data_IF_354748056275
#
_entry.id   IF_354748056275
#
_cell.length_a   1.000
_cell.length_b   1.000
_cell.length_c   1.000
_cell.angle_alpha   90.00
_cell.angle_beta   90.00
_cell.angle_gamma   90.00
#
_symmetry.space_group_name_H-M   'P 1'
#
loop_
_entity.id
_entity.type
_entity.pdbx_description
1 polymer ?
#
# COMPACT_ATOMS: atom_id res chain seq x y z
N UNK A 1 -4.68 -8.45 12.70
CA UNK A 1 -5.00 -8.21 14.32
C UNK A 1 -5.78 -7.58 15.03
N UNK A 2 -5.55 -6.19 13.73
CA UNK A 2 -6.94 -5.41 14.66
C UNK A 2 -8.09 -5.34 14.62
N UNK A 3 -9.08 -6.14 13.36
CA UNK A 3 -9.99 -6.39 13.27
C UNK A 3 -10.86 -7.64 14.28
N UNK A 4 -9.92 -8.47 15.32
CA UNK A 4 -10.19 -8.97 16.28
C UNK A 4 -10.30 -8.10 17.79
N UNK A 5 -10.91 -8.85 18.66
CA UNK A 5 -10.85 -8.08 19.76
C UNK A 5 -9.58 -8.45 20.44
N UNK A 6 -9.32 -10.01 20.50
CA UNK A 6 -8.46 -10.24 21.12
C UNK A 6 -6.90 -9.44 20.25
N UNK A 7 -6.38 -9.75 19.02
CA UNK A 7 -5.72 -8.66 18.47
C UNK A 7 -5.50 -7.62 18.97
N UNK A 8 -6.35 -6.76 18.97
CA UNK A 8 -6.69 -5.38 19.09
C UNK A 8 -6.20 -5.42 21.16
N UNK A 9 -6.42 -6.33 21.81
CA UNK A 9 -6.07 -5.89 23.05
C UNK A 9 -4.21 -5.89 23.02
N UNK A 10 -3.79 -7.39 22.31
CA UNK A 10 -2.60 -7.28 22.31
C UNK A 10 -1.72 -5.79 21.85
N UNK A 11 -2.45 -5.50 20.71
CA UNK A 11 -1.81 -4.23 19.52
C UNK A 11 -1.75 -2.67 20.95
N UNK A 12 -2.91 -2.69 21.59
CA UNK A 12 -3.08 -1.68 22.68
C UNK A 12 -1.93 -1.61 23.36
N UNK A 13 -1.68 -3.10 24.06
CA UNK A 13 -0.33 -2.97 25.27
C UNK A 13 1.29 -2.56 24.44
N UNK A 14 1.49 -1.42 24.99
CA UNK A 14 3.04 -0.57 24.37
C UNK A 14 3.87 -1.37 25.29
N UNK A 15 4.37 -1.97 26.24
CA UNK A 15 5.23 -2.50 26.46
C UNK A 15 5.69 -3.77 25.75
N UNK A 16 6.77 -4.55 25.02
CA UNK A 16 7.03 -5.46 24.79
C UNK A 16 6.80 -6.92 25.47
N UNK A 17 6.97 -6.37 26.44
CA UNK A 17 7.16 -7.61 27.32
C UNK A 17 6.17 -8.30 27.82
N UNK A 18 4.95 -7.20 28.14
CA UNK A 18 3.49 -7.82 28.23
C UNK A 18 2.89 -8.32 27.40
N UNK A 19 3.06 -7.38 26.66
CA UNK A 19 2.29 -7.82 24.60
C UNK A 19 2.86 -9.67 24.14
N UNK A 20 4.27 -9.44 24.62
CA UNK A 20 4.71 -11.08 24.48
C UNK A 20 4.00 -12.09 25.31
N UNK A 21 4.20 -11.43 26.65
CA UNK A 21 3.07 -12.37 27.77
C UNK A 21 1.76 -12.68 27.07
N UNK A 22 0.73 -11.95 26.60
CA UNK A 22 -0.18 -11.70 26.12
C UNK A 22 -0.58 -12.86 25.36
N UNK A 23 0.31 -12.68 24.07
CA UNK A 23 0.42 -13.08 23.24
C UNK A 23 0.83 -14.94 23.65
N UNK A 24 1.63 -15.25 24.13
CA UNK A 24 1.81 -16.51 25.11
C UNK A 24 0.92 -16.89 25.92
N UNK A 25 0.26 -16.19 26.81
CA UNK A 25 -0.81 -16.57 27.63
C UNK A 25 -2.17 -18.03 26.51
N UNK A 26 -2.27 -19.10 27.16
CA UNK A 26 -3.04 -19.99 26.24
C UNK A 26 -4.24 -19.75 26.64
N UNK A 27 -5.09 -19.13 27.42
CA UNK A 27 -6.02 -18.51 27.59
C UNK A 27 -6.81 -17.29 26.48
N UNK A 28 -5.84 -16.59 26.23
CA UNK A 28 -5.51 -15.63 25.01
C UNK A 28 -5.47 -16.22 23.65
N UNK A 29 -4.71 -16.89 23.12
CA UNK A 29 -4.46 -17.72 22.42
C UNK A 29 -6.02 -18.47 21.97
N UNK A 30 -6.86 -18.93 23.02
CA UNK A 30 -7.68 -20.05 22.63
C UNK A 30 -8.58 -19.04 22.22
N UNK A 31 -8.89 -17.98 22.86
CA UNK A 31 -10.04 -16.70 22.59
C UNK A 31 -9.47 -15.98 20.40
N UNK A 32 -8.33 -15.87 20.40
CA UNK A 32 -7.66 -15.58 19.62
C UNK A 32 -8.47 -16.24 18.39
N UNK A 33 -7.65 -17.59 19.00
CA UNK A 33 -8.21 -18.75 17.53
C UNK A 33 -9.71 -18.87 17.34
N UNK A 34 -10.28 -18.53 18.13
CA UNK A 34 -12.00 -18.66 18.10
C UNK A 34 -12.28 -17.46 17.26
N UNK A 35 -12.04 -16.75 17.53
CA UNK A 35 -12.09 -15.44 16.60
C UNK A 35 -11.37 -14.85 15.05
N UNK A 36 -10.44 -15.76 15.05
CA UNK A 36 -9.79 -16.09 14.20
C UNK A 36 -10.71 -16.75 12.88
N UNK A 37 -10.60 -18.23 13.37
CA UNK A 37 -11.60 -19.16 12.70
C UNK A 37 -12.63 -18.82 12.30
N UNK A 38 -13.44 -17.77 12.97
CA UNK A 38 -14.97 -17.65 12.60
C UNK A 38 -15.44 -17.35 11.77
N UNK A 39 -15.93 -18.29 11.06
CA UNK A 39 -16.93 -18.28 9.56
C UNK A 39 -18.12 -17.15 9.39
N UNK A 40 -18.53 -16.01 10.37
CA UNK A 40 -19.56 -15.51 10.50
C UNK A 40 -18.45 -13.96 10.92
N UNK A 41 -17.69 -13.89 11.05
CA UNK A 41 -16.69 -12.93 11.45
C UNK A 41 -16.07 -11.79 10.12
N UNK A 42 -16.42 -10.85 10.29
CA UNK A 42 -16.14 -10.15 9.09
C UNK A 42 -14.40 -10.18 8.70
N UNK A 43 -13.90 -10.46 7.62
CA UNK A 43 -12.50 -10.64 7.80
C UNK A 43 -12.34 -9.28 6.41
N UNK A 44 -11.26 -8.57 6.88
CA UNK A 44 -10.79 -7.64 5.78
C UNK A 44 -9.75 -8.38 4.98
N UNK A 45 -9.10 -9.37 4.77
CA UNK A 45 -8.25 -9.96 4.49
C UNK A 45 -8.26 -11.69 4.41
N UNK A 46 -7.70 -12.08 3.72
CA UNK A 46 -8.01 -13.99 3.48
C UNK A 46 -7.57 -14.80 4.98
N UNK A 47 -6.82 -14.29 6.00
CA UNK A 47 -6.12 -15.13 7.16
C UNK A 47 -6.10 -17.03 6.58
N UNK A 48 -5.24 -17.07 5.42
CA UNK A 48 -4.85 -17.74 5.21
C UNK A 48 -3.36 -17.56 5.24
N UNK A 49 -2.56 -18.45 6.12
CA UNK A 49 -1.17 -17.71 6.79
C UNK A 49 0.00 -18.81 5.75
N UNK A 50 -0.38 -19.62 4.85
CA UNK A 50 0.51 -20.05 3.43
C UNK A 50 0.77 -19.11 2.61
N UNK A 51 -0.25 -17.99 2.35
CA UNK A 51 0.21 -16.89 1.42
C UNK A 51 1.46 -15.57 2.38
N UNK A 52 1.13 -15.05 2.80
CA UNK A 52 2.24 -14.01 3.89
C UNK A 52 3.66 -14.37 3.94
N UNK A 53 4.75 -13.85 3.04
CA UNK A 53 5.85 -13.79 3.24
C UNK A 53 6.44 -13.09 3.91
N UNK A 54 7.85 -13.43 5.06
CA UNK A 54 8.70 -12.64 5.75
C UNK A 54 8.95 -12.36 5.07
N UNK A 55 8.91 -10.48 5.12
CA UNK A 55 10.19 -10.21 4.54
C UNK A 55 11.42 -9.36 5.19
N UNK A 56 11.29 -9.11 6.62
CA UNK A 56 12.20 -8.38 7.81
C UNK A 56 12.23 -9.64 8.97
N UNK A 57 13.30 -10.25 9.41
CA UNK A 57 13.28 -10.79 10.23
C UNK A 57 14.71 -11.08 11.51
N UNK A 58 15.19 -10.85 12.47
CA UNK A 58 16.36 -10.56 13.37
C UNK A 58 17.05 -12.53 13.04
N UNK A 59 16.14 -12.70 12.78
CA UNK A 59 16.28 -14.37 12.11
C UNK A 59 16.47 -14.56 10.28
N UNK A 60 17.24 -14.48 9.87
CA UNK A 60 17.60 -13.96 7.86
C UNK A 60 16.97 -15.80 7.52
N UNK A 61 16.99 -16.61 8.61
CA UNK A 61 16.40 -17.93 8.05
C UNK A 61 14.81 -18.03 7.72
N UNK A 62 14.31 -17.46 7.96
CA UNK A 62 12.82 -16.76 7.81
C UNK A 62 12.46 -16.05 6.76
N UNK A 63 13.46 -14.75 6.26
CA UNK A 63 12.93 -14.08 5.64
C UNK A 63 13.05 -14.75 3.62
N UNK A 64 11.90 -14.35 3.40
CA UNK A 64 11.39 -15.35 2.11
C UNK A 64 10.28 -16.24 2.01
N UNK A 65 9.82 -16.51 3.11
CA UNK A 65 9.44 -18.01 3.45
C UNK A 65 8.21 -17.55 3.90
N UNK A 66 6.93 -18.88 3.66
CA UNK A 66 5.73 -18.10 4.60
C UNK A 66 5.42 -19.21 5.74
N UNK A 67 4.47 -18.18 6.13
CA UNK A 67 4.69 -18.98 8.04
C UNK A 67 4.05 -20.18 8.07
N UNK A 68 3.14 -20.50 6.67
CA UNK A 68 2.59 -21.68 6.41
C UNK A 68 3.89 -23.36 6.08
N UNK A 69 5.01 -22.22 5.63
CA UNK A 69 6.24 -23.36 5.14
C UNK A 69 6.95 -23.06 7.01
N UNK A 70 7.58 -22.39 7.33
CA UNK A 70 7.70 -22.39 8.50
C UNK A 70 7.27 -23.39 9.49
N UNK A 71 5.68 -23.24 9.52
CA UNK A 71 4.86 -24.33 10.49
C UNK A 71 5.04 -25.78 10.32
N UNK A 72 5.24 -25.82 9.05
CA UNK A 72 5.11 -27.04 8.31
C UNK A 72 6.42 -27.82 8.78
N UNK A 73 8.13 -27.43 8.80
CA UNK A 73 8.92 -27.77 9.28
C UNK A 73 9.13 -27.71 10.55
N UNK A 74 8.48 -27.06 11.53
CA UNK A 74 8.18 -26.89 12.75
C UNK A 74 7.71 -28.16 13.23
N UNK A 75 6.41 -28.75 12.46
CA UNK A 75 5.33 -29.32 12.86
C UNK A 75 4.39 -29.16 13.62
N UNK A 76 4.15 -27.54 13.54
CA UNK A 76 3.25 -26.84 14.32
C UNK A 76 2.18 -26.74 13.57
N UNK A 77 0.91 -26.33 14.28
CA UNK A 77 -0.09 -25.37 13.80
C UNK A 77 0.29 -24.00 13.00
N UNK A 78 0.44 -23.66 11.91
CA UNK A 78 0.28 -22.45 11.42
C UNK A 78 0.06 -21.10 12.25
N UNK A 79 -0.90 -21.33 13.08
CA UNK A 79 -1.60 -20.04 13.49
C UNK A 79 -0.67 -19.60 15.05
N UNK A 80 -0.27 -21.19 15.33
CA UNK A 80 0.51 -21.07 16.36
C UNK A 80 1.85 -20.63 16.11
N UNK A 81 2.63 -21.24 15.29
CA UNK A 81 3.93 -20.44 14.67
C UNK A 81 3.83 -18.63 14.36
N UNK A 82 2.61 -18.62 13.63
CA UNK A 82 2.07 -16.98 13.48
C UNK A 82 2.74 -16.94 15.09
N UNK A 83 1.81 -16.83 15.73
CA UNK A 83 1.95 -15.92 17.15
C UNK A 83 3.14 -16.16 17.81
N UNK A 84 3.84 -17.54 17.80
CA UNK A 84 4.81 -17.67 18.19
C UNK A 84 6.03 -17.06 18.18
N UNK A 85 6.46 -16.39 16.72
CA UNK A 85 7.21 -15.74 15.81
C UNK A 85 6.89 -14.03 16.20
N UNK A 86 5.51 -13.72 16.11
CA UNK A 86 4.95 -12.39 16.29
C UNK A 86 5.63 -12.11 18.15
N UNK A 87 5.69 -13.00 19.11
CA UNK A 87 5.62 -13.46 20.23
C UNK A 87 7.34 -13.17 20.78
N UNK A 88 7.93 -13.89 19.76
CA UNK A 88 9.04 -13.89 19.78
C UNK A 88 10.19 -12.62 19.29
N UNK A 89 9.87 -12.07 18.16
CA UNK A 89 10.73 -11.02 17.46
C UNK A 89 9.52 -9.72 17.52
N UNK A 90 8.34 -9.47 17.60
CA UNK A 90 8.02 -8.50 18.13
C UNK A 90 7.82 -7.21 16.64
N UNK A 91 8.22 -6.02 16.84
CA UNK A 91 8.01 -5.05 15.91
C UNK A 91 9.45 -5.52 15.19
N UNK A 92 10.25 -6.31 15.11
CA UNK A 92 11.08 -6.68 14.18
C UNK A 92 11.29 -7.41 13.22
N UNK A 93 9.62 -8.11 13.06
CA UNK A 93 9.46 -9.31 12.39
C UNK A 93 7.95 -8.46 11.38
N UNK A 94 8.49 -8.12 10.24
CA UNK A 94 8.05 -7.94 8.98
C UNK A 94 7.51 -8.39 8.16
N UNK A 95 6.57 -9.29 7.24
CA UNK A 95 6.00 -9.79 6.31
C UNK A 95 5.06 -8.83 5.24
N UNK A 96 4.60 -9.25 4.47
CA UNK A 96 3.77 -8.31 3.18
C UNK A 96 2.72 -9.98 2.82
N UNK A 97 1.58 -9.68 2.68
CA UNK A 97 0.54 -10.24 1.74
C UNK A 97 -0.26 -9.84 1.08
N UNK A 98 -1.06 -10.20 0.33
CA UNK A 98 -1.83 -9.97 -0.87
C UNK A 98 -3.34 -9.83 -0.01
N UNK A 99 -3.93 -8.12 0.47
CA UNK A 99 -4.94 -7.97 1.18
C UNK A 99 -6.08 -8.42 0.28
N UNK A 100 -6.32 -7.94 -0.99
CA UNK A 100 -6.83 -8.08 -2.01
C UNK A 100 -6.85 -7.35 -3.18
N UNK A 101 -7.46 -7.45 -4.71
CA UNK A 101 -7.34 -7.09 -5.66
C UNK A 101 -6.49 -7.83 -6.36
N UNK A 102 -5.73 -9.17 -6.27
CA UNK A 102 -5.50 -10.02 -6.03
C UNK A 102 -5.83 -11.15 -7.45
N UNK A 103 -7.50 -10.87 -7.82
CA UNK A 103 -8.28 -11.48 -9.01
C UNK A 103 -8.33 -10.77 -9.95
N UNK A 104 -7.50 -10.74 -11.20
CA UNK A 104 -7.19 -10.04 -12.05
C UNK A 104 -8.71 -9.03 -13.00
N UNK A 105 -9.56 -10.06 -12.96
CA UNK A 105 -11.11 -10.08 -14.02
C UNK A 105 -12.08 -9.04 -12.84
N UNK A 106 -12.10 -9.54 -11.26
CA UNK A 106 -12.69 -8.64 -10.68
C UNK A 106 -11.82 -7.25 -10.61
N UNK A 107 -10.61 -7.08 -10.80
CA UNK A 107 -10.07 -6.10 -10.05
C UNK A 107 -10.19 -4.96 -11.33
N UNK A 108 -10.22 -5.40 -12.36
CA UNK A 108 -10.87 -5.04 -14.31
C UNK A 108 -12.31 -4.40 -14.26
N UNK A 109 -13.27 -5.08 -13.66
CA UNK A 109 -14.41 -5.01 -13.79
C UNK A 109 -14.38 -4.00 -12.53
N UNK A 110 -13.78 -3.44 -11.53
CA UNK A 110 -13.90 -2.89 -10.53
C UNK A 110 -13.61 -0.77 -11.17
N UNK A 111 -11.84 -1.75 -11.78
CA UNK A 111 -11.33 0.12 -12.39
C UNK A 111 -12.22 0.67 -13.24
N UNK A 112 -12.89 -0.24 -13.82
CA UNK A 112 -13.60 0.06 -15.35
C UNK A 112 -15.22 0.59 -15.01
N UNK A 113 -15.57 0.18 -13.64
CA UNK A 113 -17.26 0.56 -13.26
C UNK A 113 -17.18 2.17 -13.34
N UNK A 114 -18.35 2.44 -13.66
CA UNK A 114 -18.19 3.79 -13.80
C UNK A 114 -19.10 4.66 -12.16
N UNK A 115 -19.20 3.80 -11.59
CA UNK A 115 -19.34 4.28 -9.87
C UNK A 115 -18.53 4.10 -8.56
N UNK A 116 -17.48 3.46 -9.67
CA UNK A 116 -16.38 3.59 -8.91
C UNK A 116 -15.03 4.75 -9.09
N UNK A 117 -14.56 5.56 -8.07
CA UNK A 117 -13.41 6.66 -7.88
C UNK A 117 -12.24 5.92 -7.62
N UNK A 118 -11.08 6.33 -7.96
CA UNK A 118 -9.90 5.53 -8.09
C UNK A 118 -9.01 6.47 -7.32
N UNK A 119 -9.13 6.70 -6.17
CA UNK A 119 -8.77 7.74 -5.19
C UNK A 119 -8.01 6.82 -3.94
N UNK A 120 -8.47 5.75 -3.44
CA UNK A 120 -7.98 5.43 -2.11
C UNK A 120 -7.10 5.27 -1.99
N UNK A 121 -5.50 5.87 -1.12
CA UNK A 121 -4.64 4.81 -1.32
C UNK A 121 -3.98 4.91 0.16
N UNK A 122 -4.88 5.28 0.90
CA UNK A 122 -4.71 4.96 2.64
C UNK A 122 -3.14 5.73 3.18
N UNK A 123 -2.32 6.28 2.02
CA UNK A 123 -0.65 6.55 1.92
C UNK A 123 -1.27 7.92 2.83
N UNK A 124 -0.22 7.75 3.92
CA UNK A 124 -0.06 9.00 4.91
C UNK A 124 -0.49 9.25 6.11
N UNK A 125 -1.65 8.16 5.89
CA UNK A 125 -2.26 7.78 7.54
C UNK A 125 -1.28 6.44 7.91
N UNK A 126 -1.17 5.86 7.22
CA UNK A 126 -0.65 4.62 7.53
C UNK A 126 1.00 4.40 7.32
N UNK A 127 1.88 4.66 8.30
CA UNK A 127 3.40 5.01 7.36
C UNK A 127 3.93 3.89 6.81
N UNK A 128 3.90 3.03 8.00
CA UNK A 128 5.06 1.46 7.54
C UNK A 128 3.57 0.44 6.92
N UNK A 129 2.94 0.35 6.86
CA UNK A 129 1.58 -0.75 6.91
C UNK A 129 1.09 0.33 5.75
N UNK A 130 0.27 -0.46 4.70
CA UNK A 130 -0.80 -0.06 3.68
C UNK A 130 -1.05 1.22 3.00
N UNK A 131 0.19 1.50 2.50
CA UNK A 131 0.43 2.61 1.95
C UNK A 131 0.24 2.60 0.35
N UNK A 132 -0.57 2.96 -0.33
CA UNK A 132 -0.29 2.45 -2.24
C UNK A 132 -0.52 3.68 -2.33
N UNK A 133 1.06 4.74 -2.64
CA UNK A 133 1.12 5.67 -3.06
C UNK A 133 1.20 5.84 -4.44
N UNK A 134 1.43 4.71 -5.39
CA UNK A 134 1.55 4.38 -6.85
C UNK A 134 0.38 3.66 -7.46
N UNK A 135 -0.74 3.19 -6.90
CA UNK A 135 -2.01 3.00 -7.24
C UNK A 135 -2.54 3.45 -8.56
N UNK A 136 -1.83 4.87 -9.03
CA UNK A 136 -2.06 5.10 -10.92
C UNK A 136 -1.28 4.65 -11.26
N UNK A 137 -0.06 4.56 -11.07
CA UNK A 137 1.23 3.91 -12.19
C UNK A 137 0.39 2.00 -11.93
N UNK A 138 0.42 1.47 -11.02
CA UNK A 138 -0.35 0.07 -11.05
C UNK A 138 -1.56 0.11 -11.92
N UNK A 139 -2.85 1.12 -11.64
CA UNK A 139 -3.65 1.17 -12.78
C UNK A 139 -3.31 0.99 -14.24
N UNK A 140 -1.93 2.11 -14.90
CA UNK A 140 -1.61 2.32 -16.36
C UNK A 140 -1.35 0.94 -16.51
N UNK A 141 -0.14 0.01 -15.52
CA UNK A 141 0.39 -1.15 -15.47
C UNK A 141 -0.91 -1.76 -16.50
N UNK A 142 -1.75 -1.98 -15.44
CA UNK A 142 -3.14 -2.73 -15.42
C UNK A 142 -3.26 -3.41 -17.07
N UNK A 143 -3.11 -1.59 -17.42
CA UNK A 143 -4.21 -1.32 -18.94
C UNK A 143 -3.53 -1.96 -20.23
N UNK A 144 -1.95 -1.64 -19.79
CA UNK A 144 -0.89 -1.74 -20.98
C UNK A 144 -0.91 -3.38 -20.81
N UNK A 145 -0.83 -4.14 -19.62
CA UNK A 145 -0.84 -5.79 -19.73
C UNK A 145 -2.09 -6.46 -20.26
N UNK A 146 -3.57 -5.17 -20.09
CA UNK A 146 -4.90 -6.00 -20.59
C UNK A 146 -4.89 -5.91 -22.04
N UNK A 147 -4.29 -4.67 -22.65
CA UNK A 147 -4.09 -4.33 -23.63
C UNK A 147 -3.20 -5.50 -24.90
N UNK A 148 -1.35 -5.89 -23.86
CA UNK A 148 -0.75 -6.65 -25.06
C UNK A 148 -1.44 -8.20 -24.72
N UNK A 149 -2.22 -8.19 -23.61
CA UNK A 149 -2.41 -9.74 -23.80
C UNK A 149 -3.81 -9.89 -24.49
N UNK A 150 -4.85 -8.31 -25.61
CA UNK A 150 -5.08 -8.65 -26.21
C UNK A 150 -6.83 -8.59 -25.56
N UNK A 151 -6.63 -7.96 -24.10
CA UNK A 151 -7.84 -7.86 -23.17
C UNK A 151 -8.73 -6.45 -23.51
N UNK A 152 -9.57 -6.01 -23.86
CA UNK A 152 -10.41 -4.83 -23.72
C UNK A 152 -10.71 -4.63 -22.45
N UNK A 153 -10.03 -3.40 -21.70
CA UNK A 153 -10.06 -2.85 -20.04
C UNK A 153 -10.43 -1.35 -20.31
N UNK A 154 -9.73 -0.43 -20.70
CA UNK A 154 -9.80 1.01 -21.24
C UNK A 154 -9.11 1.18 -22.25
N UNK A 155 -9.21 2.09 -22.47
CA UNK A 155 -7.61 3.26 -23.45
C UNK A 155 -7.15 3.81 -22.17
N UNK A 156 -5.44 3.88 -22.96
CA UNK A 156 -4.28 4.57 -21.95
C UNK A 156 -5.13 5.92 -21.34
N UNK A 157 -5.69 6.71 -22.37
CA UNK A 157 -6.46 8.37 -21.53
C UNK A 157 -7.18 8.22 -20.76
N UNK A 158 -8.38 7.18 -21.44
CA UNK A 158 -9.33 6.97 -19.80
C UNK A 158 -8.68 6.46 -18.65
N UNK A 159 -7.88 5.57 -18.51
CA UNK A 159 -6.61 4.98 -17.32
C UNK A 159 -6.48 6.28 -16.65
N UNK A 160 -5.44 7.39 -17.61
CA UNK A 160 -4.97 8.64 -16.97
C UNK A 160 -6.08 9.53 -16.45
N UNK A 161 -7.57 9.46 -17.19
CA UNK A 161 -8.26 10.93 -16.90
C UNK A 161 -9.30 9.83 -15.15
N UNK A 162 -9.52 8.51 -14.97
CA UNK A 162 -9.78 8.02 -13.97
C UNK A 162 -9.22 8.47 -12.70
N UNK A 163 -7.50 9.16 -12.98
CA UNK A 163 -7.18 9.12 -11.61
C UNK A 163 -6.44 10.89 -12.08
N UNK A 164 -6.79 11.26 -12.58
CA UNK A 164 -7.09 12.92 -12.85
C UNK A 164 -8.16 13.50 -12.67
N UNK A 165 -8.81 13.79 -14.24
CA UNK A 165 -10.08 14.45 -14.46
C UNK A 165 -11.22 14.01 -13.87
N UNK A 166 -11.10 12.85 -13.90
CA UNK A 166 -12.41 12.41 -12.78
C UNK A 166 -12.69 12.48 -11.52
N UNK A 167 -11.63 12.68 -10.95
CA UNK A 167 -11.42 12.86 -9.44
C UNK A 167 -11.60 14.19 -9.07
N UNK A 168 -10.79 15.27 -9.98
CA UNK A 168 -11.20 16.36 -10.15
C UNK A 168 -12.20 16.93 -10.28
N UNK A 169 -13.29 16.69 -11.13
CA UNK A 169 -14.91 17.12 -11.16
C UNK A 169 -15.37 16.11 -10.44
N UNK A 170 -15.43 15.45 -9.99
CA UNK A 170 -16.27 14.25 -8.67
C UNK A 170 -15.82 15.43 -7.80
N UNK A 171 -14.57 16.15 -7.24
CA UNK A 171 -14.36 17.06 -5.77
C UNK A 171 -14.55 18.16 -6.41
N UNK A 172 -15.03 18.55 -7.52
CA UNK A 172 -15.66 19.96 -8.22
C UNK A 172 -14.23 20.92 -7.96
N UNK A 173 -12.85 20.69 -8.28
CA UNK A 173 -11.77 21.36 -7.84
C UNK A 173 -11.36 21.54 -9.53
N UNK A 174 -10.64 22.87 -9.46
CA UNK A 174 -9.77 23.44 -10.41
C UNK A 174 -8.28 22.61 -10.59
N UNK A 175 -8.30 21.34 -11.39
CA UNK A 175 -7.19 20.41 -11.20
C UNK A 175 -7.61 19.33 -12.50
N UNK A 176 -6.60 18.63 -12.37
CA UNK A 176 -6.74 16.95 -13.19
C UNK A 176 -6.86 17.06 -14.61
N UNK A 177 -7.36 18.50 -15.02
CA UNK A 177 -7.47 18.46 -16.78
C UNK A 177 -5.88 19.23 -17.33
N UNK A 178 -5.54 18.64 -18.72
CA UNK A 178 -4.42 19.57 -19.12
C UNK A 178 -4.93 20.54 -20.13
N UNK A 179 -4.85 21.54 -19.85
CA UNK A 179 -5.79 22.52 -20.79
C UNK A 179 -4.67 23.74 -21.05
N UNK A 180 -4.76 24.79 -21.59
CA UNK A 180 -3.91 25.96 -21.66
C UNK A 180 -5.15 27.24 -20.95
N UNK A 181 -4.05 27.51 -20.01
CA UNK A 181 -4.80 28.27 -19.26
C UNK A 181 -5.18 27.83 -18.05
N UNK A 182 -5.01 26.36 -17.74
CA UNK A 182 -5.41 25.84 -16.28
C UNK A 182 -3.75 25.72 -15.63
N UNK A 183 -4.21 24.65 -14.08
CA UNK A 183 -2.94 25.23 -13.32
C UNK A 183 -2.05 23.81 -14.08
N UNK A 184 -0.50 24.30 -13.95
CA UNK A 184 0.77 23.01 -14.36
C UNK A 184 0.63 22.14 -12.98
N UNK A 185 -0.16 21.52 -13.34
CA UNK A 185 -0.24 19.69 -12.54
C UNK A 185 0.50 19.36 -13.28
N UNK A 186 1.47 18.38 -13.61
CA UNK A 186 1.99 17.73 -14.41
C UNK A 186 2.96 16.73 -14.09
N UNK A 187 2.62 15.33 -14.11
CA UNK A 187 3.75 14.24 -14.26
C UNK A 187 3.94 13.74 -15.53
N UNK A 188 5.53 13.48 -15.70
CA UNK A 188 5.74 12.45 -16.63
C UNK A 188 5.95 11.26 -16.08
N UNK A 189 5.45 10.58 -17.06
CA UNK A 189 5.28 8.68 -16.53
C UNK A 189 6.28 8.27 -17.82
N UNK A 190 7.06 7.44 -17.88
CA UNK A 190 7.94 6.97 -19.19
C UNK A 190 7.40 5.12 -18.84
N UNK A 191 5.91 4.60 -19.96
CA UNK A 191 5.18 4.22 -20.50
C UNK A 191 6.13 2.56 -20.61
N UNK A 192 7.47 2.67 -20.70
CA UNK A 192 8.47 1.56 -20.89
C UNK A 192 8.50 0.75 -19.73
N UNK A 193 8.77 1.81 -18.96
CA UNK A 193 9.24 1.08 -16.99
C UNK A 193 7.87 0.89 -16.22
N UNK A 194 6.72 0.41 -17.14
CA UNK A 194 5.28 0.39 -15.99
C UNK A 194 5.22 -0.89 -16.27
N UNK A 195 6.39 -1.78 -15.15
CA UNK A 195 6.68 -3.56 -14.94
C UNK A 195 6.88 -3.71 -13.18
N UNK A 196 7.12 -5.29 -13.49
CA UNK A 196 7.32 -5.79 -12.11
C UNK A 196 8.14 -4.42 -11.17
N UNK A 197 9.05 -3.70 -11.31
CA UNK A 197 10.24 -2.50 -10.76
C UNK A 197 9.28 -1.62 -9.89
N UNK A 198 8.10 -1.82 -10.01
CA UNK A 198 6.55 -1.38 -9.05
C UNK A 198 6.38 -1.85 -7.97
N UNK A 199 6.19 -3.22 -7.83
CA UNK A 199 5.90 -4.14 -7.01
C UNK A 199 6.53 -4.21 -5.52
N UNK A 200 8.22 -4.00 -5.70
CA UNK A 200 8.70 -3.87 -4.56
C UNK A 200 8.65 -2.53 -3.37
N UNK A 201 8.53 -2.93 -2.08
CA UNK A 201 8.59 -2.18 -1.17
C UNK A 201 9.16 -1.35 -0.82
N UNK A 202 9.55 -0.34 -0.84
CA UNK A 202 10.71 0.66 -0.50
C UNK A 202 10.62 1.24 1.03
N UNK A 203 11.21 1.64 2.09
CA UNK A 203 11.16 2.73 2.94
C UNK A 203 12.35 3.83 2.80
N UNK A 204 11.71 4.88 3.77
CA UNK A 204 12.58 5.83 3.90
C UNK A 204 12.23 6.84 5.26
N UNK A 205 12.97 6.94 5.42
CA UNK A 205 12.33 8.24 6.86
C UNK A 205 11.89 8.86 6.69
N UNK A 206 10.86 8.96 7.11
CA UNK A 206 9.76 10.35 7.86
C UNK A 206 10.28 12.08 7.88
N UNK A 207 9.56 13.02 6.79
CA UNK A 207 10.33 13.95 7.20
C UNK A 207 9.51 14.69 7.82
N UNK A 208 10.53 14.99 8.86
CA UNK A 208 10.31 15.94 10.24
C UNK A 208 9.79 15.05 11.11
N UNK A 209 9.62 13.87 10.75
CA UNK A 209 9.78 12.46 12.38
C UNK A 209 11.26 11.63 12.13
N UNK A 210 12.33 11.98 12.70
CA UNK A 210 13.91 11.21 12.35
C UNK A 210 13.78 9.91 13.22
N UNK A 211 14.38 8.80 13.19
CA UNK A 211 13.91 7.48 13.32
C UNK A 211 12.62 6.78 12.89
N UNK A 212 12.11 7.24 12.11
CA UNK A 212 10.47 7.13 11.72
C UNK A 212 10.46 6.33 10.29
N UNK A 213 10.19 5.57 10.15
CA UNK A 213 10.33 4.97 8.73
C UNK A 213 9.19 5.29 8.32
N UNK A 214 8.93 5.71 7.01
CA UNK A 214 7.40 5.20 6.08
C UNK A 214 7.75 4.66 4.78
N UNK A 215 6.42 3.80 4.09
CA UNK A 215 6.57 3.51 2.90
C UNK A 215 6.84 4.65 1.86
N UNK A 216 7.65 4.11 1.04
CA UNK A 216 7.68 5.08 -0.02
C UNK A 216 7.72 3.94 -1.81
N UNK A 217 7.44 4.47 -3.01
CA UNK A 217 7.19 3.61 -3.78
C UNK A 217 8.90 4.49 -4.46
N UNK A 218 9.41 3.26 -5.05
CA UNK A 218 11.39 3.90 -5.51
C UNK A 218 11.15 3.61 -6.85
N UNK A 219 10.59 3.82 -7.82
CA UNK A 219 11.23 3.65 -9.27
C UNK A 219 11.08 4.81 -9.97
N UNK A 220 12.23 5.33 -9.37
CA UNK A 220 12.19 7.31 -10.21
C UNK A 220 12.58 7.00 -11.92
N UNK A 221 12.88 5.88 -12.44
CA UNK A 221 12.63 5.59 -13.77
C UNK A 221 11.21 6.02 -14.49
N UNK A 222 10.16 5.29 -13.65
CA UNK A 222 9.17 6.01 -14.74
C UNK A 222 8.39 7.02 -14.13
N UNK A 223 8.78 7.63 -13.36
CA UNK A 223 8.21 9.04 -12.90
C UNK A 223 9.22 10.07 -13.14
N UNK A 224 10.47 9.91 -14.21
CA UNK A 224 11.18 10.81 -14.37
C UNK A 224 10.74 12.71 -14.13
N UNK A 225 9.68 13.32 -13.73
CA UNK A 225 9.61 14.57 -13.53
C UNK A 225 7.95 14.58 -12.89
N UNK A 226 7.96 15.62 -11.66
CA UNK A 226 6.78 16.17 -11.31
C UNK A 226 7.02 17.24 -11.63
N UNK A 227 6.02 18.36 -11.60
CA UNK A 227 5.42 19.68 -11.07
C UNK A 227 4.14 19.73 -10.43
N UNK A 228 4.17 21.09 -9.87
CA UNK A 228 3.03 21.28 -8.58
C UNK A 228 3.24 22.88 -9.28
N UNK A 229 1.68 23.33 -10.22
CA UNK A 229 1.33 24.23 -10.48
C UNK A 229 2.83 25.26 -11.08
N UNK A 230 3.26 24.31 -11.68
CA UNK A 230 4.25 25.12 -12.84
C UNK A 230 5.46 24.76 -12.37
N UNK A 231 5.84 24.35 -11.43
CA UNK A 231 7.38 24.34 -10.73
C UNK A 231 7.42 22.91 -10.93
N UNK A 232 9.17 22.47 -10.97
CA UNK A 232 9.70 21.22 -11.15
C UNK A 232 9.91 20.73 -9.48
N UNK A 233 8.76 19.84 -9.08
CA UNK A 233 8.93 19.17 -7.22
C UNK A 233 10.25 18.79 -7.55
N UNK A 234 9.97 17.45 -8.39
CA UNK A 234 10.58 15.97 -8.46
C UNK A 234 11.34 16.10 -10.09
N UNK A 235 12.84 15.59 -10.14
CA UNK A 235 13.32 15.54 -11.03
C UNK A 235 14.34 14.30 -11.19
N UNK A 236 14.45 13.40 -12.14
CA UNK A 236 15.78 12.35 -12.18
C UNK A 236 15.95 11.52 -10.82
N UNK A 237 15.38 11.54 -9.58
CA UNK A 237 15.48 10.77 -8.57
C UNK A 237 15.45 11.77 -7.19
N UNK A 238 15.51 13.03 -7.79
CA UNK A 238 16.07 14.20 -6.65
C UNK A 238 14.58 15.10 -6.49
N UNK A 239 14.45 15.43 -5.59
CA UNK A 239 13.35 16.48 -4.76
C UNK A 239 14.06 18.08 -5.34
N UNK A 240 13.67 18.94 -6.17
CA UNK A 240 13.88 20.38 -5.93
C UNK A 240 14.67 20.53 -4.58
N UNK A 241 15.39 21.79 -4.87
CA UNK A 241 16.29 22.12 -3.67
C UNK A 241 15.28 22.65 -2.60
N UNK A 242 14.78 23.18 -3.03
CA UNK A 242 13.62 24.45 -2.66
C UNK A 242 12.08 23.67 -1.97
N UNK A 243 12.04 22.30 -2.39
CA UNK A 243 10.43 21.58 -2.63
C UNK A 243 10.40 21.94 -0.65
N UNK A 244 8.97 22.22 -0.34
CA UNK A 244 8.53 22.18 0.80
C UNK A 244 9.32 23.55 1.75
N UNK A 245 10.19 24.53 1.20
CA UNK A 245 10.79 25.80 1.61
C UNK A 245 10.13 26.54 1.12
N UNK A 246 9.72 26.66 -0.76
CA UNK A 246 9.26 27.88 -1.34
C UNK A 246 7.64 27.82 -0.93
N UNK A 247 6.85 28.74 -0.93
CA UNK A 247 5.37 28.70 -1.61
C UNK A 247 5.65 29.10 -3.20
N UNK A 248 4.37 28.33 -3.46
CA UNK A 248 4.11 28.23 -4.51
C UNK A 248 3.87 26.46 -5.76
N UNK A 249 4.90 26.07 -4.58
CA UNK A 249 3.83 24.45 -5.15
C UNK A 249 2.78 24.43 -4.67
N UNK A 250 2.46 23.56 -3.58
CA UNK A 250 1.36 23.38 -3.25
C UNK A 250 0.44 24.68 -2.81
N UNK A 251 -1.11 24.36 -2.84
CA UNK A 251 -1.95 25.78 -2.89
C UNK A 251 -3.22 24.96 -2.46
N UNK A 252 -3.86 25.35 -1.43
CA UNK A 252 -5.12 24.71 -0.58
C UNK A 252 -6.72 25.18 -2.19
N UNK A 253 -6.87 24.19 -2.71
CA UNK A 253 -7.93 24.06 -3.35
C UNK A 253 -9.37 24.31 -2.74
N UNK A 254 -10.03 25.31 -3.61
CA UNK A 254 -11.39 25.44 -2.89
C UNK A 254 -12.01 24.61 -4.20
N UNK A 255 -13.80 24.29 -3.26
CA UNK A 255 -14.43 24.01 -4.38
C UNK A 255 -14.74 24.99 -5.38
N UNK A 256 -15.26 24.49 -6.74
CA UNK A 256 -15.56 25.43 -7.68
C UNK A 256 -16.71 25.67 -7.49
N UNK A 257 -17.32 26.94 -7.82
CA UNK A 257 -18.52 27.58 -7.32
C UNK A 257 -19.85 26.91 -8.50
#
# INVERSE_FOLDING_TARGET
MEELGAGTQALHEKDLDRRRAVLNDPAWREMFRKQWSSPLAPKAWHRNLSEPKVIGCPDPALVGRTFGEIATERGQDPLDCFLDLQAEFGNDLRWYTVVGNDRVRELEYVVDHPAVLIGFSDAGAHLRNMAYYDFPLHLFRLQQRAAAEGRDLMSPERAVHRVTGEIADFLGIDAGHLEVGRRADIVVVDPATLDERLDPMAEAEMVGMPGLDRLVRRHDECVPAVLVNGQVAWRDGAFADDFGERRGYGTVLRALA
#
